data_IF_090228573412
#
_entry.id   IF_090228573412
#
_cell.length_a   1.000
_cell.length_b   1.000
_cell.length_c   1.000
_cell.angle_alpha   90.00
_cell.angle_beta   90.00
_cell.angle_gamma   90.00
#
_symmetry.space_group_name_H-M   'P 1'
#
loop_
_entity.id
_entity.type
_entity.pdbx_description
1 polymer ?
#
# COMPACT_ATOMS: atom_id res chain seq x y z
N UNK A 1 -4.26 -0.83 -20.08
CA UNK A 1 -5.29 -0.22 -18.47
C UNK A 1 -4.16 -1.11 -17.98
N UNK A 2 -3.78 -0.36 -17.13
CA UNK A 2 -2.76 -0.86 -15.63
C UNK A 2 -3.51 -1.28 -15.08
N UNK A 3 -3.58 -2.77 -14.38
CA UNK A 3 -4.07 -2.98 -13.59
C UNK A 3 -3.32 -3.22 -12.02
N UNK A 4 -3.41 -2.16 -10.91
CA UNK A 4 -2.46 -2.11 -10.01
C UNK A 4 -2.97 -3.09 -8.77
N UNK A 5 -2.24 -4.04 -8.39
CA UNK A 5 -2.78 -4.56 -7.36
C UNK A 5 -1.58 -4.74 -6.20
N UNK A 6 -2.27 -4.36 -5.06
CA UNK A 6 -1.48 -4.59 -3.74
C UNK A 6 -1.72 -5.35 -2.68
N UNK A 7 -0.86 -6.01 -1.85
CA UNK A 7 -1.18 -6.95 -0.80
C UNK A 7 -0.70 -5.66 0.32
N UNK A 8 -1.61 -5.52 0.83
CA UNK A 8 -1.59 -4.65 2.24
C UNK A 8 -1.26 -5.78 3.51
N UNK A 9 -0.18 -5.76 3.89
CA UNK A 9 -0.26 -7.12 5.37
C UNK A 9 -0.01 -5.91 6.52
N UNK A 10 -0.90 -6.38 7.26
CA UNK A 10 -1.16 -5.84 8.25
C UNK A 10 -0.82 -6.94 9.58
N UNK A 11 0.06 -6.71 10.18
CA UNK A 11 0.61 -7.26 11.47
C UNK A 11 -0.15 -7.40 12.48
N UNK A 12 -0.67 -8.38 12.92
CA UNK A 12 -2.09 -8.41 14.46
C UNK A 12 -1.07 -8.69 15.69
N UNK A 13 -0.69 -7.84 15.95
CA UNK A 13 -0.74 -7.32 18.19
C UNK A 13 -1.58 -7.31 18.34
N UNK A 14 -2.83 -6.40 18.30
CA UNK A 14 -3.57 -6.23 18.60
C UNK A 14 -4.77 -5.74 17.79
N UNK A 15 -6.03 -5.66 18.22
CA UNK A 15 -6.99 -5.31 16.42
C UNK A 15 -7.17 -4.01 16.36
N UNK A 16 -6.25 -3.00 15.80
CA UNK A 16 -6.34 -2.03 15.59
C UNK A 16 -6.66 -2.40 13.77
N UNK A 17 -7.98 -2.92 13.43
CA UNK A 17 -8.48 -2.94 12.20
C UNK A 17 -7.93 -1.26 10.88
N UNK A 18 -7.55 -1.98 10.12
CA UNK A 18 -7.88 -1.28 8.96
C UNK A 18 -9.47 -1.23 8.59
N UNK A 19 -10.25 -0.14 8.54
CA UNK A 19 -11.88 -0.47 7.74
C UNK A 19 -11.67 -0.17 6.44
N UNK A 20 -10.58 0.69 5.68
CA UNK A 20 -10.87 1.00 4.29
C UNK A 20 -9.48 1.08 4.03
N UNK A 21 -9.32 0.29 2.78
CA UNK A 21 -7.73 0.78 1.80
C UNK A 21 -8.45 0.63 0.71
N UNK A 22 -7.88 2.32 0.24
CA UNK A 22 -7.97 2.78 -1.03
C UNK A 22 -6.65 2.84 -1.56
N UNK A 23 -6.53 2.04 -3.23
CA UNK A 23 -5.32 2.51 -4.15
C UNK A 23 -5.86 3.68 -5.13
N UNK A 24 -5.23 4.47 -5.52
CA UNK A 24 -5.24 5.17 -6.85
C UNK A 24 -4.03 5.27 -7.40
N UNK A 25 -3.94 5.01 -8.52
CA UNK A 25 -2.97 4.86 -9.37
C UNK A 25 -2.92 6.32 -10.33
N UNK A 26 -1.36 6.06 -10.44
CA UNK A 26 -0.90 7.23 -10.93
C UNK A 26 0.06 6.90 -11.92
N UNK A 27 0.77 7.94 -13.03
CA UNK A 27 1.70 7.65 -14.14
C UNK A 27 3.04 7.00 -13.62
N UNK A 28 3.75 7.29 -12.45
CA UNK A 28 4.70 7.01 -11.32
C UNK A 28 4.88 5.87 -10.30
N UNK A 29 3.83 5.74 -9.62
CA UNK A 29 3.13 5.56 -8.24
C UNK A 29 1.95 5.15 -8.04
N UNK A 30 1.53 4.41 -7.05
CA UNK A 30 0.41 4.22 -6.50
C UNK A 30 0.38 4.77 -5.19
N UNK A 31 -0.97 5.40 -4.76
CA UNK A 31 -1.87 6.16 -3.84
C UNK A 31 -1.91 4.97 -2.96
N UNK A 32 -1.60 4.82 -1.45
CA UNK A 32 -2.44 3.63 -0.75
C UNK A 32 -2.66 4.01 0.45
N UNK A 33 -4.01 5.08 0.80
CA UNK A 33 -5.05 5.15 1.37
C UNK A 33 -5.43 4.32 2.27
N UNK A 34 -4.96 4.80 3.92
CA UNK A 34 -5.52 3.53 4.64
C UNK A 34 -6.11 4.45 5.85
N UNK A 35 -7.59 4.18 6.24
CA UNK A 35 -8.48 4.42 7.31
C UNK A 35 -8.86 3.21 8.54
N UNK A 36 -7.82 4.21 9.92
CA UNK A 36 -7.92 3.02 10.60
C UNK A 36 -9.04 3.38 11.62
N UNK A 37 -9.85 2.60 12.29
CA UNK A 37 -11.02 2.90 12.86
C UNK A 37 -10.62 3.62 14.43
N UNK A 38 -9.32 3.34 14.73
CA UNK A 38 -8.69 3.74 15.95
C UNK A 38 -7.13 4.46 15.63
N UNK A 39 -6.80 5.06 16.32
CA UNK A 39 -5.48 6.00 16.44
C UNK A 39 -4.39 4.57 16.58
N UNK A 40 -3.27 5.46 15.24
CA UNK A 40 -2.53 4.26 14.68
C UNK A 40 -1.27 4.19 15.27
N UNK A 41 -0.58 3.77 16.13
CA UNK A 41 0.94 3.56 16.33
C UNK A 41 1.87 2.35 15.99
N UNK A 42 1.37 1.89 14.77
CA UNK A 42 2.19 0.60 14.27
C UNK A 42 3.43 0.95 13.34
N UNK A 43 3.20 0.24 12.41
CA UNK A 43 4.62 0.16 11.09
C UNK A 43 3.28 -0.33 10.32
N UNK A 44 3.48 0.15 9.13
CA UNK A 44 2.82 -0.68 7.78
C UNK A 44 4.13 -0.57 7.08
N UNK A 45 3.85 -1.58 6.45
CA UNK A 45 4.71 -2.53 5.15
C UNK A 45 4.19 -1.99 3.86
N UNK A 46 4.45 -1.60 2.92
CA UNK A 46 4.73 -1.52 1.42
C UNK A 46 5.65 -2.53 0.92
N UNK A 47 5.60 -4.41 0.44
CA UNK A 47 6.56 -4.77 -0.42
C UNK A 47 7.29 -5.48 1.14
N UNK A 48 8.51 -5.78 0.46
CA UNK A 48 9.38 -6.42 1.89
C UNK A 48 9.36 -5.47 3.06
N UNK A 49 9.94 -6.49 4.61
CA UNK A 49 9.85 -5.14 5.36
C UNK A 49 11.37 -4.37 5.78
N UNK A 50 12.39 -5.05 4.47
CA UNK A 50 13.71 -4.52 4.85
C UNK A 50 13.39 -3.01 3.45
N UNK A 51 12.63 -2.65 2.87
CA UNK A 51 12.23 -1.66 1.76
C UNK A 51 11.91 -0.24 2.33
N UNK A 52 12.20 0.52 2.22
CA UNK A 52 12.11 1.99 2.55
C UNK A 52 10.51 2.19 2.92
N UNK A 53 9.68 1.52 1.84
CA UNK A 53 7.98 1.99 1.60
C UNK A 53 7.42 1.66 3.04
N UNK A 54 7.25 2.16 3.51
CA UNK A 54 6.40 2.14 5.14
C UNK A 54 5.86 3.23 5.93
N UNK A 55 4.89 3.26 6.51
CA UNK A 55 3.95 3.86 7.69
C UNK A 55 4.37 3.97 8.85
N UNK A 56 5.16 4.94 9.13
CA UNK A 56 5.11 4.91 10.74
C UNK A 56 3.94 5.70 11.53
N UNK A 57 2.58 5.24 12.50
CA UNK A 57 1.79 5.35 12.90
C UNK A 57 2.11 6.73 14.18
N UNK A 58 1.55 8.23 13.95
CA UNK A 58 1.90 8.92 14.90
C UNK A 58 0.53 8.91 15.49
N UNK A 59 -0.29 8.12 15.66
CA UNK A 59 -1.61 8.08 16.04
C UNK A 59 -2.96 8.95 15.15
N UNK A 60 -2.43 9.20 14.08
CA UNK A 60 -3.71 9.93 13.30
C UNK A 60 -4.81 8.06 13.07
N UNK A 61 -5.84 8.55 12.12
CA UNK A 61 -6.33 7.59 11.70
C UNK A 61 -6.04 7.47 10.30
N UNK A 62 -5.54 8.11 9.60
CA UNK A 62 -5.80 8.59 7.88
C UNK A 62 -4.35 8.38 7.64
N UNK A 63 -3.61 7.52 6.77
CA UNK A 63 -2.74 7.25 6.60
C UNK A 63 -2.13 7.88 5.00
N UNK A 64 -1.57 7.90 3.70
CA UNK A 64 -1.43 7.93 2.52
C UNK A 64 -0.03 7.48 2.50
N UNK A 65 0.80 6.12 1.53
CA UNK A 65 1.47 5.87 1.33
C UNK A 65 2.11 5.89 -0.36
N UNK A 66 2.36 6.88 -1.01
CA UNK A 66 2.93 6.69 -2.12
C UNK A 66 4.14 5.70 -2.21
N UNK A 67 3.54 4.69 -3.24
CA UNK A 67 4.52 3.33 -3.44
C UNK A 67 5.01 3.49 -5.13
N UNK A 68 6.41 4.03 -5.32
CA UNK A 68 6.34 4.08 -6.72
C UNK A 68 6.75 2.84 -7.56
N UNK A 69 6.37 2.87 -8.61
CA UNK A 69 6.35 1.34 -9.58
C UNK A 69 7.36 0.56 -9.86
N UNK A 70 8.67 1.08 -9.59
CA UNK A 70 9.71 0.79 -9.86
C UNK A 70 10.40 0.63 -8.67
N UNK A 71 9.84 0.90 -7.01
CA UNK A 71 10.41 0.18 -6.12
C UNK A 71 9.37 -0.41 -4.97
N UNK A 72 9.61 -0.74 -3.72
CA UNK A 72 9.02 -1.18 -3.12
C UNK A 72 8.41 -3.04 -3.20
N UNK A 73 9.34 -3.27 -4.29
CA UNK A 73 9.16 -4.75 -4.54
C UNK A 73 8.02 -4.62 -5.36
N UNK A 74 7.54 -4.07 -5.79
CA UNK A 74 6.36 -3.52 -6.73
C UNK A 74 6.79 -4.22 -8.18
N UNK A 75 5.86 -5.20 -8.15
CA UNK A 75 6.01 -6.21 -9.83
C UNK A 75 4.82 -5.19 -10.67
N UNK A 76 5.42 -5.18 -11.71
CA UNK A 76 4.67 -5.20 -13.50
C UNK A 76 4.48 -5.99 -14.05
N UNK A 77 2.95 -6.32 -13.84
CA UNK A 77 2.58 -7.52 -14.90
C UNK A 77 1.99 -6.95 -16.14
N UNK A 78 2.78 -7.16 -16.97
CA UNK A 78 2.20 -6.84 -18.38
C UNK A 78 1.88 -8.11 -19.06
N UNK A 79 0.55 -7.77 -18.98
CA UNK A 79 -0.60 -9.03 -19.90
C UNK A 79 -0.62 -8.55 -21.14
N UNK A 80 0.33 -8.86 -22.46
CA UNK A 80 0.47 -8.71 -23.70
C UNK A 80 -1.04 -9.43 -24.22
N UNK A 81 -2.08 -8.71 -24.10
CA UNK A 81 -3.69 -9.11 -24.33
C UNK A 81 -3.97 -8.12 -25.52
N UNK A 82 -3.92 -7.94 -26.48
CA UNK A 82 -4.43 -7.38 -27.78
C UNK A 82 -3.34 -7.34 -28.77
N UNK A 83 -3.06 -8.53 -29.64
CA UNK A 83 -2.07 -8.76 -31.03
C UNK A 83 -2.39 -9.69 -31.40
N UNK A 84 -3.71 -10.02 -31.84
CA UNK A 84 -4.07 -10.93 -32.77
C UNK A 84 -5.41 -10.97 -32.62
#
# INVERSE_FOLDING_TARGET
MLKCVSHVFENKREPIRACAVVLTCEPERFLVRINFTQPFRGVVHAGDKRDNCRIRGDGSRRYTLPVPLNDCSTTHNVSLSSLH
#
